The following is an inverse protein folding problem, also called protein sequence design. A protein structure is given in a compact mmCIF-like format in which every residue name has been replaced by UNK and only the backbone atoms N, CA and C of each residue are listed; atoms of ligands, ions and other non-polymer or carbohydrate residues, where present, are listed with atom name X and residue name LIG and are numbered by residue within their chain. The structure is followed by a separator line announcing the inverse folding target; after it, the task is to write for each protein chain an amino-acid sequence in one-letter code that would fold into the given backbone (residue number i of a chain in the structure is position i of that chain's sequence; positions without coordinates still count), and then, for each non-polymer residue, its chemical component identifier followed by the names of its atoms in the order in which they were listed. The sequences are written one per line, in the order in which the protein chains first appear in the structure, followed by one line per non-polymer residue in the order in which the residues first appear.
data_IF_521471414862
#
_entry.id   IF_521471414862
#
_cell.length_a   1.000
_cell.length_b   1.000
_cell.length_c   1.000
_cell.angle_alpha   90.00
_cell.angle_beta   90.00
_cell.angle_gamma   90.00
#
_symmetry.space_group_name_H-M   'P 1'
#
loop_
_entity.id
_entity.type
_entity.pdbx_description
1 polymer ?
#
# COMPACT_ATOMS: atom_id res chain seq x y z
N UNK A 1 -0.31 6.12 12.62
CA UNK A 1 0.94 5.39 13.06
C UNK A 1 0.78 3.92 13.27
N UNK A 2 2.15 3.37 12.84
CA UNK A 2 2.08 1.63 12.99
C UNK A 2 2.47 1.54 14.41
N UNK A 3 1.48 0.45 14.33
CA UNK A 3 2.15 -0.25 15.97
C UNK A 3 3.42 -0.24 16.65
N UNK A 4 4.14 -0.42 15.65
CA UNK A 4 5.73 -0.33 16.05
C UNK A 4 5.99 0.71 16.66
N UNK A 5 5.15 1.77 16.05
CA UNK A 5 5.85 3.27 16.00
C UNK A 5 5.10 3.48 17.42
N UNK A 6 4.19 3.29 17.76
CA UNK A 6 3.52 3.39 18.62
C UNK A 6 3.88 2.83 20.05
N UNK A 7 4.30 1.36 19.71
CA UNK A 7 5.56 0.56 20.72
C UNK A 7 6.47 1.45 21.56
N UNK A 8 6.92 1.73 20.37
CA UNK A 8 8.35 2.85 20.48
C UNK A 8 8.41 3.85 21.03
N UNK A 9 7.28 4.81 20.55
CA UNK A 9 6.24 6.09 21.59
C UNK A 9 6.21 5.85 23.27
N UNK A 10 5.61 4.71 23.74
CA UNK A 10 5.06 4.35 24.81
C UNK A 10 6.32 4.01 25.27
N UNK A 11 7.12 3.03 25.10
CA UNK A 11 8.31 2.78 25.87
C UNK A 11 9.02 3.78 25.88
N UNK A 12 9.34 4.54 25.55
CA UNK A 12 10.89 5.90 24.99
C UNK A 12 9.89 6.58 26.42
N UNK A 13 8.40 6.99 26.66
CA UNK A 13 7.87 7.95 27.38
C UNK A 13 7.84 7.24 28.74
N UNK A 14 7.96 5.80 28.66
CA UNK A 14 8.23 4.86 30.15
C UNK A 14 8.95 4.79 30.98
N UNK A 15 10.66 4.89 29.68
CA UNK A 15 11.71 5.14 30.05
C UNK A 15 11.98 7.03 30.51
N UNK A 16 11.91 7.61 29.87
CA UNK A 16 11.72 8.94 30.37
C UNK A 16 11.31 8.94 31.43
N UNK A 17 9.58 8.67 32.12
CA UNK A 17 9.36 8.50 33.57
C UNK A 17 9.99 7.67 34.34
N UNK A 18 11.12 6.65 34.18
CA UNK A 18 11.90 6.10 35.40
C UNK A 18 10.40 4.64 35.21
N UNK A 19 9.46 4.70 34.74
CA UNK A 19 8.40 3.30 34.85
C UNK A 19 8.96 2.19 34.54
N UNK A 20 9.44 1.48 34.51
CA UNK A 20 10.01 0.27 34.46
C UNK A 20 8.97 -1.61 34.64
N UNK A 21 7.91 -1.32 35.52
CA UNK A 21 7.32 -1.89 34.99
C UNK A 21 6.27 -2.22 34.38
N UNK A 22 6.87 -3.72 33.90
CA UNK A 22 5.94 -3.80 32.67
C UNK A 22 4.59 -3.84 32.15
N UNK A 23 3.69 -4.42 33.59
CA UNK A 23 2.31 -4.47 33.51
C UNK A 23 1.56 -3.13 33.44
N UNK A 24 2.21 -2.14 34.36
CA UNK A 24 1.34 -0.85 34.40
C UNK A 24 2.30 0.01 33.07
N UNK A 25 3.33 0.02 32.20
CA UNK A 25 3.69 0.16 30.96
C UNK A 25 2.78 -0.40 30.20
N UNK A 26 2.46 -1.30 30.26
CA UNK A 26 1.49 -2.23 29.21
C UNK A 26 0.20 -1.36 29.24
N UNK A 27 -0.28 -1.06 30.99
CA UNK A 27 -1.84 -0.27 31.09
C UNK A 27 -1.47 1.17 29.85
N UNK A 28 -0.38 1.90 29.97
CA UNK A 28 -0.26 3.05 28.90
C UNK A 28 -0.15 2.69 28.07
N UNK A 29 0.23 1.79 27.35
CA UNK A 29 0.05 1.09 26.29
C UNK A 29 -1.18 0.85 25.17
N UNK A 30 -2.45 0.76 26.46
CA UNK A 30 -3.53 0.14 26.27
C UNK A 30 -4.53 1.24 26.41
N UNK A 31 -4.28 2.46 27.61
CA UNK A 31 -4.81 3.66 27.64
C UNK A 31 -4.48 4.51 26.22
N UNK A 32 -3.80 4.91 25.90
CA UNK A 32 -3.47 5.42 24.96
C UNK A 32 -3.74 4.85 23.27
N UNK A 33 -4.07 3.80 23.32
CA UNK A 33 -4.55 3.50 22.03
C UNK A 33 -5.89 3.84 22.17
N UNK A 34 -5.69 4.91 20.70
CA UNK A 34 -7.19 5.21 19.92
C UNK A 34 -7.67 4.27 18.84
N UNK A 35 -6.58 2.96 18.68
CA UNK A 35 -7.32 2.12 17.52
C UNK A 35 -8.52 1.14 17.81
N UNK A 36 -9.48 1.34 17.42
CA UNK A 36 -10.60 0.48 18.23
C UNK A 36 -10.45 -0.96 18.05
N UNK A 37 -10.01 -1.52 16.65
CA UNK A 37 -9.91 -2.49 16.43
C UNK A 37 -8.74 -3.46 17.12
N UNK A 38 -7.55 -2.34 17.08
CA UNK A 38 -6.40 -2.98 17.68
C UNK A 38 -6.73 -3.34 19.34
N UNK A 39 -7.49 -2.38 20.06
CA UNK A 39 -7.96 -2.92 21.24
C UNK A 39 -8.44 -4.09 21.42
N UNK A 40 -9.60 -4.27 20.34
CA UNK A 40 -10.30 -5.49 20.30
C UNK A 40 -9.37 -6.37 19.84
N UNK A 41 -8.67 -6.32 19.31
CA UNK A 41 -7.47 -7.68 19.11
C UNK A 41 -6.89 -8.26 20.47
N UNK A 42 -6.46 -7.15 21.23
CA UNK A 42 -5.82 -6.98 22.34
C UNK A 42 -6.47 -8.02 23.13
N UNK A 43 -7.63 -7.61 23.72
CA UNK A 43 -8.74 -7.67 24.77
C UNK A 43 -8.84 -9.16 24.74
N UNK A 44 -8.73 -10.04 24.32
CA UNK A 44 -9.15 -11.50 24.21
C UNK A 44 -7.53 -12.18 24.44
N UNK A 45 -6.25 -11.15 23.98
CA UNK A 45 -5.07 -12.03 24.10
C UNK A 45 -4.73 -11.43 25.80
N UNK A 46 -3.96 -12.69 26.43
CA UNK A 46 -3.52 -12.45 27.44
C UNK A 46 -2.00 -11.82 26.93
N UNK A 47 -1.91 -10.59 26.60
CA UNK A 47 -0.74 -9.77 26.53
C UNK A 47 -0.73 -8.66 27.84
N UNK A 48 0.42 -8.65 28.04
CA UNK A 48 1.00 -8.29 29.86
C UNK A 48 2.30 -7.28 28.96
N UNK A 49 2.62 -7.46 27.95
CA UNK A 49 4.01 -6.78 27.77
C UNK A 49 3.65 -6.04 26.23
N UNK A 50 4.21 -4.58 26.06
CA UNK A 50 4.35 -4.00 24.79
C UNK A 50 4.76 -4.74 23.33
N UNK A 51 6.27 -5.23 23.74
CA UNK A 51 6.31 -5.70 22.38
C UNK A 51 5.65 -7.05 22.44
N UNK A 52 4.88 -7.72 22.92
CA UNK A 52 4.00 -8.75 22.32
C UNK A 52 3.10 -8.50 22.39
N UNK A 53 2.51 -7.56 22.73
CA UNK A 53 1.43 -6.34 21.64
C UNK A 53 1.47 -5.57 20.79
N UNK A 54 2.18 -6.02 20.52
CA UNK A 54 3.11 -5.53 19.06
C UNK A 54 3.28 -6.45 18.11
N UNK A 55 3.71 -7.22 18.50
CA UNK A 55 3.76 -8.41 18.08
C UNK A 55 2.59 -9.16 17.69
N UNK A 56 1.53 -9.26 17.92
CA UNK A 56 0.23 -9.55 17.91
C UNK A 56 -0.37 -8.86 17.31
N UNK A 57 -0.56 -7.61 17.60
CA UNK A 57 -0.70 -6.64 16.04
C UNK A 57 0.04 -6.80 14.76
N UNK A 58 1.34 -7.19 14.94
CA UNK A 58 1.75 -7.03 13.10
C UNK A 58 1.61 -8.93 12.75
N UNK A 59 1.26 -9.56 13.32
CA UNK A 59 0.62 -11.00 12.97
C UNK A 59 -1.18 -11.01 12.55
N UNK A 60 -1.57 -10.02 12.90
CA UNK A 60 -3.15 -9.50 12.60
C UNK A 60 -2.56 -8.85 11.48
N UNK A 61 -1.55 -8.34 10.22
CA UNK A 61 -0.88 -7.74 9.76
C UNK A 61 -1.89 -6.52 9.94
N UNK A 62 -2.10 -5.60 10.92
CA UNK A 62 -2.76 -4.94 11.47
C UNK A 62 -1.32 -2.90 11.57
N UNK A 63 -0.31 -3.63 10.74
CA UNK A 63 0.79 -2.59 10.60
C UNK A 63 0.68 -0.75 10.44
N UNK A 64 -0.65 -0.48 9.58
CA UNK A 64 -1.33 0.64 9.28
C UNK A 64 -2.68 1.01 10.09
N UNK A 65 -2.54 2.53 10.97
CA UNK A 65 -3.46 2.67 11.28
C UNK A 65 -4.52 2.63 10.31
N UNK A 66 -6.06 2.23 10.49
CA UNK A 66 -7.31 1.90 9.69
C UNK A 66 -7.66 3.58 9.69
N UNK A 67 -7.90 3.89 8.51
CA UNK A 67 -8.44 5.04 8.55
C UNK A 67 -9.62 5.03 9.38
N UNK A 68 -9.85 5.69 10.16
CA UNK A 68 -10.57 6.27 10.95
C UNK A 68 -11.83 7.26 10.45
N UNK A 69 -12.23 6.90 9.18
CA UNK A 69 -13.73 7.33 8.55
C UNK A 69 -14.63 8.10 9.51
N UNK A 70 -14.23 7.62 10.86
CA UNK A 70 -15.75 7.76 11.64
C UNK A 70 -15.17 8.43 13.53
N UNK A 71 -14.68 9.69 13.41
CA UNK A 71 -14.87 10.62 14.87
C UNK A 71 -14.75 12.13 14.85
N UNK A 72 -14.99 12.67 14.01
CA UNK A 72 -15.58 13.76 13.81
C UNK A 72 -17.13 14.29 13.41
N UNK A 73 -17.83 13.81 14.02
CA UNK A 73 -19.61 14.15 13.37
C UNK A 73 -19.95 15.14 14.57
N UNK A 74 -19.22 16.68 14.16
CA UNK A 74 -19.75 17.83 15.01
C UNK A 74 -20.30 18.45 13.15
N UNK A 75 -21.21 18.05 13.26
CA UNK A 75 -22.55 18.87 12.11
C UNK A 75 -22.18 20.35 11.74
N UNK A 76 -21.31 20.23 10.67
CA UNK A 76 -21.60 21.33 9.31
C UNK A 76 -21.19 20.77 7.95
N UNK A 77 -22.45 20.59 7.20
CA UNK A 77 -22.53 21.00 5.79
C UNK A 77 -21.61 19.90 4.74
N UNK A 78 -22.53 19.35 4.18
CA UNK A 78 -22.41 18.77 2.30
C UNK A 78 -21.23 18.44 1.91
N UNK A 79 -21.00 17.20 1.33
CA UNK A 79 -20.54 16.85 -0.09
C UNK A 79 -19.28 16.71 -0.29
N UNK A 80 -18.74 16.05 -1.90
CA UNK A 80 -19.40 14.52 -1.77
C UNK A 80 -18.07 13.57 -2.17
N UNK A 81 -18.37 12.12 -1.96
CA UNK A 81 -17.57 11.03 -2.31
C UNK A 81 -16.64 11.78 -3.66
N UNK A 82 -15.62 11.65 -3.87
CA UNK A 82 -14.45 11.73 -5.17
C UNK A 82 -13.82 10.95 -4.79
N UNK A 83 -13.86 9.64 -4.00
CA UNK A 83 -12.95 8.63 -4.16
C UNK A 83 -13.54 7.70 -5.03
N UNK A 84 -14.71 7.75 -5.25
CA UNK A 84 -15.15 6.69 -6.49
C UNK A 84 -14.94 6.67 -7.35
N UNK A 85 -14.41 7.91 -8.22
CA UNK A 85 -14.48 7.96 -9.67
C UNK A 85 -12.60 7.32 -10.33
N UNK A 86 -11.82 7.51 -8.89
CA UNK A 86 -10.26 7.21 -9.55
C UNK A 86 -10.19 5.77 -10.14
N UNK A 87 -10.46 4.86 -9.21
CA UNK A 87 -10.67 3.12 -9.40
C UNK A 87 -11.11 2.71 -10.67
N UNK A 88 -12.71 3.48 -11.33
CA UNK A 88 -13.04 3.28 -12.84
C UNK A 88 -12.04 4.08 -14.21
N UNK A 89 -11.72 4.88 -13.53
CA UNK A 89 -10.50 6.24 -14.59
C UNK A 89 -8.94 5.09 -14.57
N UNK A 90 -8.61 4.41 -13.71
CA UNK A 90 -7.09 3.26 -13.54
C UNK A 90 -7.44 2.26 -14.49
N UNK A 91 -8.64 1.77 -14.64
CA UNK A 91 -9.08 0.42 -14.84
C UNK A 91 -9.05 0.71 -16.53
N UNK A 92 -9.70 2.30 -17.01
CA UNK A 92 -9.63 2.44 -18.17
C UNK A 92 -8.97 2.34 -18.89
N UNK A 93 -7.75 3.31 -18.32
CA UNK A 93 -6.10 3.80 -18.64
C UNK A 93 -5.51 2.27 -18.92
N UNK A 94 -5.55 1.09 -18.01
CA UNK A 94 -4.86 0.36 -18.15
C UNK A 94 -5.43 -0.65 -19.19
N UNK A 95 -7.16 -0.67 -19.67
CA UNK A 95 -7.45 -1.19 -20.23
C UNK A 95 -6.82 -0.44 -22.04
N UNK A 96 -7.03 0.90 -21.90
CA UNK A 96 -6.38 1.32 -23.11
C UNK A 96 -5.21 0.76 -23.08
N UNK A 97 -3.80 1.34 -22.39
CA UNK A 97 -2.66 0.70 -22.55
C UNK A 97 -2.35 -0.46 -23.13
N UNK A 98 -2.96 -1.32 -22.95
CA UNK A 98 -3.10 -3.06 -23.49
C UNK A 98 -3.58 -2.75 -24.95
N UNK A 99 -4.76 -2.26 -25.16
CA UNK A 99 -4.84 -2.40 -26.63
C UNK A 99 -3.99 -1.76 -26.83
N UNK A 100 -3.23 -0.26 -26.93
CA UNK A 100 -2.42 0.08 -27.58
C UNK A 100 -1.33 -1.15 -27.74
N UNK A 101 -1.06 -2.06 -26.71
CA UNK A 101 0.33 -2.84 -26.46
C UNK A 101 0.37 -4.07 -27.73
N UNK A 102 -1.25 -4.59 -27.51
CA UNK A 102 -1.62 -5.62 -28.42
C UNK A 102 -1.85 -5.10 -30.21
N UNK A 103 -1.81 -3.81 -30.62
CA UNK A 103 -1.86 -3.39 -31.77
C UNK A 103 -0.86 -3.44 -32.03
N UNK A 104 0.22 -2.78 -31.23
CA UNK A 104 2.33 -2.82 -31.45
C UNK A 104 2.39 -4.04 -32.14
N UNK A 105 1.89 -5.23 -31.40
CA UNK A 105 2.65 -6.03 -31.41
C UNK A 105 2.09 -6.95 -32.72
N UNK A 106 0.67 -6.72 -33.06
CA UNK A 106 0.33 -7.05 -34.32
C UNK A 106 0.92 -6.19 -35.59
N UNK A 107 0.85 -5.23 -35.47
CA UNK A 107 2.44 -4.69 -36.38
C UNK A 107 3.54 -5.13 -36.62
N UNK A 108 3.92 -5.42 -35.52
CA UNK A 108 4.91 -6.06 -35.26
C UNK A 108 4.99 -7.43 -36.48
N UNK A 109 3.90 -7.98 -35.90
CA UNK A 109 3.76 -9.66 -36.83
C UNK A 109 3.27 -9.75 -37.90
N UNK A 110 2.97 -8.46 -38.39
CA UNK A 110 2.68 -8.51 -39.88
C UNK A 110 2.98 -7.74 -41.03
N UNK A 111 4.72 -7.72 -40.68
CA UNK A 111 5.46 -6.84 -41.11
C UNK A 111 6.12 -8.33 -41.34
N UNK A 112 6.52 -8.68 -42.78
CA UNK A 112 7.12 -9.63 -43.64
C UNK A 112 8.43 -9.54 -43.63
N UNK A 113 8.73 -10.42 -43.36
CA UNK A 113 10.75 -10.17 -44.02
C UNK A 113 11.04 -9.53 -44.92
N UNK A 114 11.97 -8.08 -44.64
CA UNK A 114 12.02 -7.42 -45.47
C UNK A 114 13.46 -8.42 -46.93
N UNK A 115 12.91 -9.41 -47.76
CA UNK A 115 14.36 -9.59 -48.47
C UNK A 115 14.87 -8.91 -48.61
N UNK A 116 16.37 -9.02 -48.35
CA UNK A 116 17.43 -8.32 -49.17
C UNK A 116 17.73 -8.24 -50.76
N UNK A 117 17.30 -6.71 -51.61
CA UNK A 117 17.42 -6.41 -52.66
C UNK A 117 18.80 -7.25 -53.52
N UNK A 118 18.91 -8.06 -53.96
CA UNK A 118 19.90 -8.17 -54.98
C UNK A 118 20.35 -7.40 -56.09
N UNK A 119 21.15 -6.56 -55.47
CA UNK A 119 22.59 -5.69 -56.40
C UNK A 119 22.60 -6.56 -57.63
N UNK A 120 21.86 -6.84 -58.59
CA UNK A 120 22.42 -7.59 -59.72
C UNK A 120 23.35 -6.25 -60.99
N UNK A 121 24.77 -7.16 -60.50
CA UNK A 121 25.80 -6.10 -60.92
C UNK A 121 25.55 -6.78 -62.66
N UNK A 122 25.80 -6.10 -63.34
CA UNK A 122 25.50 -6.44 -64.82
C UNK A 122 26.46 -5.25 -65.46
N UNK A 123 27.51 -6.41 -65.72
CA UNK A 123 29.00 -5.53 -66.52
C UNK A 123 28.54 -5.88 -68.15
N UNK A 124 28.10 -4.69 -68.65
CA UNK A 124 28.17 -5.25 -70.25
C UNK A 124 29.15 -4.05 -70.84
N UNK A 125 30.49 -5.02 -71.56
CA UNK A 125 31.53 -4.42 -72.33
C UNK A 125 31.52 -3.75 -73.55
N UNK A 126 31.70 -2.70 -73.73
CA UNK A 126 32.21 -2.18 -74.95
C UNK A 126 33.42 -2.83 -75.65
N UNK A 127 33.43 -3.13 -76.96
CA UNK A 127 34.60 -3.09 -78.18
C UNK A 127 33.74 -3.55 -79.64
#
# INVERSE_FOLDING_TARGET
MSAEVWGDLISSLCDAAQCYDAEMRYQYFLSGLRNKEWKAVLAPTMVNSIPHAVAVLLFKNMHLPIDDDSEFAEEAASKPASESSMMPQMLTMMQQTQHLLVQLLQQHLARPPRSPRQSMAVAAAYD
#
